data_IF_078689043643
#
_entry.id   IF_078689043643
#
_cell.length_a   1.000
_cell.length_b   1.000
_cell.length_c   1.000
_cell.angle_alpha   90.00
_cell.angle_beta   90.00
_cell.angle_gamma   90.00
#
_symmetry.space_group_name_H-M   'P 1'
#
loop_
_entity.id
_entity.type
_entity.pdbx_description
1 polymer ?
#
# COMPACT_ATOMS: atom_id res chain seq x y z
N UNK A 1 -50.98 -14.65 11.50
CA UNK A 1 -49.79 -14.39 12.21
C UNK A 1 -48.80 -14.05 11.29
N UNK A 2 -48.91 -14.82 9.85
CA UNK A 2 -48.12 -14.10 8.62
C UNK A 2 -47.75 -13.00 8.55
N UNK A 3 -48.75 -11.96 9.19
CA UNK A 3 -47.95 -10.54 8.18
C UNK A 3 -47.10 -9.76 9.81
N UNK A 4 -47.53 -10.78 11.24
CA UNK A 4 -46.46 -10.25 12.02
C UNK A 4 -44.99 -11.81 11.97
N UNK A 5 -45.22 -12.42 11.35
CA UNK A 5 -43.70 -13.03 10.85
C UNK A 5 -42.95 -12.15 9.82
N UNK A 6 -43.50 -11.72 9.02
CA UNK A 6 -42.73 -10.92 8.20
C UNK A 6 -42.11 -9.84 9.14
N UNK A 7 -42.70 -9.17 9.65
CA UNK A 7 -42.17 -7.85 10.57
C UNK A 7 -40.95 -8.44 11.25
N UNK A 8 -40.87 -9.89 11.77
CA UNK A 8 -40.06 -10.13 13.04
C UNK A 8 -38.76 -10.43 12.06
N UNK A 9 -39.31 -11.29 10.92
CA UNK A 9 -38.19 -11.59 10.13
C UNK A 9 -37.31 -9.93 9.31
N UNK A 10 -37.74 -9.22 9.02
CA UNK A 10 -37.10 -7.92 8.65
C UNK A 10 -36.67 -7.15 9.79
N UNK A 11 -37.01 -6.87 11.32
CA UNK A 11 -36.76 -6.76 12.14
C UNK A 11 -34.71 -7.56 12.46
N UNK A 12 -35.12 -8.86 12.10
CA UNK A 12 -34.08 -9.90 12.64
C UNK A 12 -33.11 -9.62 11.06
N UNK A 13 -32.68 -9.28 10.11
CA UNK A 13 -32.13 -8.65 9.35
C UNK A 13 -31.56 -7.52 9.38
N UNK A 14 -31.98 -6.58 10.20
CA UNK A 14 -31.23 -5.03 10.65
C UNK A 14 -29.72 -5.21 11.99
N UNK A 15 -29.77 -6.70 12.45
CA UNK A 15 -29.08 -7.11 13.32
C UNK A 15 -27.80 -7.51 12.95
N UNK A 16 -27.76 -7.64 12.24
CA UNK A 16 -26.44 -8.30 11.68
C UNK A 16 -25.41 -7.37 10.19
N UNK A 17 -25.80 -5.81 10.56
CA UNK A 17 -24.86 -4.97 10.18
C UNK A 17 -23.43 -5.14 10.59
N UNK A 18 -22.99 -5.22 9.75
CA UNK A 18 -21.21 -5.54 9.53
C UNK A 18 -20.79 -4.16 9.58
N UNK A 19 -20.82 -3.31 10.55
CA UNK A 19 -20.71 -1.84 10.55
C UNK A 19 -19.07 -1.77 10.24
N UNK A 20 -18.36 -1.29 9.30
CA UNK A 20 -17.62 -0.35 9.42
C UNK A 20 -17.90 0.80 9.47
N UNK A 21 -16.63 1.47 10.89
CA UNK A 21 -16.42 2.58 11.30
C UNK A 21 -15.50 3.47 10.75
N UNK A 22 -15.40 4.84 10.06
CA UNK A 22 -14.67 5.74 9.64
C UNK A 22 -13.97 6.68 10.63
N UNK A 23 -12.58 6.15 11.36
CA UNK A 23 -11.76 7.17 11.94
C UNK A 23 -10.92 8.10 11.16
N UNK A 24 -11.44 9.26 11.64
CA UNK A 24 -10.88 10.38 10.82
C UNK A 24 -9.55 10.73 11.79
N UNK A 25 -8.21 11.17 11.12
CA UNK A 25 -7.15 12.04 11.86
C UNK A 25 -6.62 12.94 11.84
N UNK A 26 -7.01 13.49 10.46
CA UNK A 26 -6.67 15.07 10.42
C UNK A 26 -7.55 15.84 9.77
N UNK A 27 -8.89 15.36 9.08
CA UNK A 27 -9.84 16.16 8.41
C UNK A 27 -11.41 16.94 9.40
N UNK A 28 -11.92 17.65 9.87
CA UNK A 28 -12.81 18.28 10.45
C UNK A 28 -13.76 17.78 9.69
N UNK A 29 -13.61 17.58 8.27
CA UNK A 29 -14.55 16.86 7.45
C UNK A 29 -14.52 15.00 7.71
N UNK A 30 -16.01 14.58 8.49
CA UNK A 30 -16.18 12.77 8.43
C UNK A 30 -15.96 12.36 7.10
N UNK A 31 -15.23 12.57 6.20
CA UNK A 31 -15.67 12.29 4.33
C UNK A 31 -14.86 11.05 4.92
N UNK A 32 -14.93 10.13 4.30
CA UNK A 32 -13.85 8.87 4.23
C UNK A 32 -13.41 9.78 2.77
N UNK A 33 -11.87 9.02 2.88
CA UNK A 33 -10.69 8.98 1.73
C UNK A 33 -10.09 8.27 1.99
N UNK A 34 -9.50 8.20 0.62
CA UNK A 34 -8.13 6.56 0.21
C UNK A 34 -6.94 7.17 0.70
N UNK A 35 -6.26 6.57 0.87
CA UNK A 35 -4.95 6.96 1.42
C UNK A 35 -4.51 7.56 -0.42
N UNK A 36 -3.83 9.01 -0.59
CA UNK A 36 -3.29 9.61 -1.72
C UNK A 36 -1.84 9.97 -1.63
N UNK A 37 -1.30 9.13 -3.01
CA UNK A 37 0.20 9.41 -2.87
C UNK A 37 0.63 10.68 -3.89
N UNK A 38 1.01 11.69 -3.80
CA UNK A 38 1.73 13.10 -4.45
C UNK A 38 3.53 12.92 -4.98
N UNK A 39 3.60 12.89 -6.29
CA UNK A 39 4.89 13.58 -6.59
C UNK A 39 4.77 14.77 -6.11
N UNK A 40 5.88 15.42 -5.29
CA UNK A 40 6.32 16.44 -5.39
C UNK A 40 7.60 16.81 -5.85
N UNK A 41 8.25 15.96 -6.25
CA UNK A 41 9.49 16.64 -7.52
C UNK A 41 10.12 15.04 -7.70
N UNK A 42 10.57 15.26 -9.32
CA UNK A 42 11.28 14.11 -9.66
C UNK A 42 12.47 14.45 -10.51
N UNK A 43 13.85 14.07 -10.57
CA UNK A 43 14.68 13.85 -11.42
C UNK A 43 15.21 12.57 -11.95
N UNK A 44 16.21 12.80 -12.92
CA UNK A 44 16.54 11.11 -13.29
C UNK A 44 17.56 10.41 -11.88
N UNK A 45 18.07 11.11 -10.61
CA UNK A 45 18.58 10.19 -9.78
C UNK A 45 17.49 10.28 -8.38
N UNK A 46 16.57 11.22 -8.43
CA UNK A 46 15.96 11.42 -7.11
C UNK A 46 14.40 11.70 -7.14
N UNK A 47 13.51 10.98 -6.35
CA UNK A 47 12.15 10.85 -6.82
C UNK A 47 11.48 11.52 -5.09
N UNK A 48 11.23 12.68 -4.54
CA UNK A 48 10.17 12.90 -3.85
C UNK A 48 8.65 12.72 -4.32
N UNK A 49 8.23 12.30 -2.63
CA UNK A 49 6.39 12.26 -2.29
C UNK A 49 6.45 11.97 -1.52
N UNK A 50 4.74 12.62 -1.53
CA UNK A 50 4.05 12.60 -0.01
C UNK A 50 2.70 11.64 -0.13
N UNK A 51 2.61 10.88 1.20
CA UNK A 51 1.47 9.93 1.41
C UNK A 51 0.53 10.73 2.48
N UNK A 52 -0.60 10.94 1.68
CA UNK A 52 -1.48 11.16 2.37
C UNK A 52 -2.79 9.83 3.81
N UNK A 53 -2.84 10.45 4.51
CA UNK A 53 -3.82 9.18 4.65
C UNK A 53 -4.66 10.07 5.89
N UNK A 54 -6.02 10.55 5.34
CA UNK A 54 -7.43 11.33 6.12
C UNK A 54 -7.52 10.34 7.31
N UNK A 55 -7.95 9.31 7.63
CA UNK A 55 -7.97 8.01 8.37
C UNK A 55 -7.86 6.84 8.06
N UNK A 56 -8.98 5.62 8.40
CA UNK A 56 -9.04 4.40 7.92
C UNK A 56 -10.22 4.11 8.40
N UNK A 57 -10.77 2.84 7.66
CA UNK A 57 -11.95 2.33 8.54
C UNK A 57 -11.17 0.83 9.20
N UNK A 58 -12.32 1.20 10.45
CA UNK A 58 -12.11 -0.08 11.13
C UNK A 58 -13.44 -0.77 11.82
N UNK A 59 -13.12 -2.54 11.69
CA UNK A 59 -14.36 -3.36 12.06
C UNK A 59 -13.74 -4.31 13.15
N UNK A 60 -14.83 -4.83 13.88
CA UNK A 60 -14.65 -5.58 14.82
C UNK A 60 -14.81 -6.97 14.38
N UNK A 61 -14.05 -8.12 15.13
CA UNK A 61 -14.03 -9.20 14.95
C UNK A 61 -14.07 -10.07 16.31
N UNK A 62 -14.74 -10.83 16.42
CA UNK A 62 -14.24 -12.22 18.11
C UNK A 62 -13.06 -12.80 18.16
N UNK A 63 -12.16 -13.16 18.35
CA UNK A 63 -11.21 -14.04 18.27
C UNK A 63 -11.38 -14.30 20.01
N UNK A 64 -11.52 -15.93 20.04
CA UNK A 64 -12.14 -16.02 21.77
C UNK A 64 -11.98 -15.37 22.21
N UNK A 65 -13.45 -15.38 22.54
CA UNK A 65 -14.23 -14.38 22.84
C UNK A 65 -13.81 -12.71 23.26
N UNK A 66 -12.96 -12.67 22.78
CA UNK A 66 -12.45 -11.19 22.93
C UNK A 66 -12.71 -10.08 21.61
N UNK A 67 -12.80 -9.48 21.76
CA UNK A 67 -13.00 -8.22 20.55
C UNK A 67 -12.31 -7.78 19.59
N UNK A 68 -11.74 -8.02 18.42
CA UNK A 68 -10.54 -7.39 18.04
C UNK A 68 -10.74 -6.32 17.00
N UNK A 69 -9.93 -5.45 16.25
CA UNK A 69 -9.81 -4.77 15.16
C UNK A 69 -9.39 -5.01 13.79
N UNK A 70 -10.20 -5.27 12.74
CA UNK A 70 -9.35 -5.13 11.81
C UNK A 70 -9.46 -4.06 11.01
N UNK A 71 -8.22 -3.43 10.30
CA UNK A 71 -8.04 -2.07 10.47
C UNK A 71 -8.07 -2.07 7.85
N UNK A 72 -8.85 -1.32 7.50
CA UNK A 72 -8.83 -1.25 6.18
C UNK A 72 -9.08 0.50 5.61
N UNK A 73 -7.74 0.49 4.63
CA UNK A 73 -8.17 1.71 3.93
C UNK A 73 -8.19 1.96 2.39
N UNK A 74 -8.72 2.74 1.68
CA UNK A 74 -8.51 2.71 0.00
C UNK A 74 -7.30 2.97 -0.25
N UNK A 75 -6.32 2.58 -1.74
CA UNK A 75 -5.42 2.94 -2.16
C UNK A 75 -4.08 2.07 -1.06
N UNK A 76 -4.75 1.29 -0.14
CA UNK A 76 -3.37 0.41 0.20
C UNK A 76 -4.01 -0.97 0.54
N UNK A 77 -2.86 -1.96 0.93
CA UNK A 77 -2.69 -3.42 0.10
C UNK A 77 -2.07 -4.14 1.58
N UNK A 78 -3.02 -5.84 2.12
CA UNK A 78 -2.16 -5.97 3.07
C UNK A 78 -0.91 -6.08 2.89
N UNK A 79 0.02 -6.69 4.00
CA UNK A 79 1.05 -7.50 4.23
C UNK A 79 1.57 -8.38 4.09
N UNK A 80 0.17 -8.92 4.20
CA UNK A 80 0.14 -10.67 4.19
C UNK A 80 1.18 -11.86 5.07
N UNK A 81 1.57 -10.87 6.18
CA UNK A 81 2.45 -11.86 7.40
C UNK A 81 1.69 -12.82 8.20
N UNK A 82 1.29 -13.69 7.99
CA UNK A 82 0.40 -14.56 9.28
C UNK A 82 1.01 -14.43 10.03
N UNK A 83 -0.09 -14.12 11.31
CA UNK A 83 0.55 -13.85 12.62
C UNK A 83 0.63 -12.93 12.86
N UNK A 84 1.67 -11.79 12.43
CA UNK A 84 1.68 -10.45 12.53
C UNK A 84 0.72 -9.40 12.33
N UNK A 85 0.71 -8.45 13.19
CA UNK A 85 -0.34 -7.45 12.86
C UNK A 85 -0.94 -6.85 11.98
N UNK A 86 -2.51 -7.13 11.41
CA UNK A 86 -2.85 -6.84 10.74
C UNK A 86 -3.11 -5.16 9.88
N UNK A 87 -1.40 -5.05 9.74
CA UNK A 87 -1.77 -3.61 9.29
C UNK A 87 -1.90 -3.25 7.75
N UNK A 88 -2.26 -2.77 6.63
CA UNK A 88 -2.41 -1.98 5.29
C UNK A 88 -0.88 -1.37 5.13
N UNK A 89 -0.25 -1.54 4.13
CA UNK A 89 0.50 -0.44 3.58
C UNK A 89 0.67 -0.06 2.06
N UNK A 90 0.96 0.90 1.94
CA UNK A 90 0.98 2.18 0.24
C UNK A 90 1.65 1.62 -0.47
N UNK A 91 1.79 1.15 -1.82
CA UNK A 91 3.02 0.73 -2.66
C UNK A 91 3.15 1.73 -3.76
N UNK A 92 3.83 2.24 -3.74
CA UNK A 92 4.51 2.71 -4.67
C UNK A 92 5.22 2.66 -5.59
N UNK A 93 5.36 2.72 -7.45
CA UNK A 93 6.36 2.02 -8.38
C UNK A 93 7.09 3.33 -8.27
N UNK A 94 8.14 3.50 -8.34
CA UNK A 94 9.12 4.95 -8.71
C UNK A 94 10.34 4.48 -9.88
N UNK A 95 10.26 4.71 -11.14
CA UNK A 95 11.15 4.81 -12.29
C UNK A 95 12.88 5.29 -11.04
N UNK A 96 13.69 4.01 -11.36
CA UNK A 96 15.14 4.89 -10.77
C UNK A 96 15.86 4.26 -11.80
N UNK A 97 17.52 4.78 -11.51
CA UNK A 97 18.88 4.91 -12.84
C UNK A 97 18.52 3.59 -13.12
N UNK A 98 19.09 3.27 -14.34
CA UNK A 98 19.31 1.85 -14.98
C UNK A 98 20.51 1.42 -14.04
N UNK A 99 21.84 1.94 -13.83
CA UNK A 99 22.66 1.38 -12.89
C UNK A 99 22.56 1.34 -11.40
N UNK A 100 22.39 2.29 -10.82
CA UNK A 100 22.52 2.47 -9.58
C UNK A 100 21.72 1.90 -8.69
N UNK A 101 22.53 1.48 -7.19
CA UNK A 101 21.33 1.21 -6.33
C UNK A 101 20.58 2.42 -5.23
N UNK A 102 19.32 2.18 -5.25
CA UNK A 102 18.74 3.33 -4.43
C UNK A 102 18.48 3.25 -3.11
N UNK A 103 18.69 4.59 -2.25
CA UNK A 103 18.16 4.32 -0.66
C UNK A 103 16.97 5.20 -0.73
N UNK A 104 16.60 5.72 0.91
CA UNK A 104 15.56 6.52 1.33
C UNK A 104 15.84 7.37 2.43
N UNK A 105 15.43 8.66 2.09
CA UNK A 105 15.23 9.21 3.45
C UNK A 105 13.92 9.77 3.80
N UNK A 106 13.49 9.89 5.68
CA UNK A 106 11.86 10.18 5.29
C UNK A 106 11.97 11.88 5.98
N UNK A 107 11.78 12.93 5.15
CA UNK A 107 11.70 14.09 5.05
C UNK A 107 11.09 14.76 6.10
N UNK A 108 9.73 14.24 6.41
CA UNK A 108 8.70 14.70 7.50
C UNK A 108 7.72 13.72 7.53
N UNK A 109 7.62 13.61 8.70
CA UNK A 109 6.17 12.26 9.10
C UNK A 109 5.30 12.91 10.38
N UNK A 110 4.32 12.67 10.24
CA UNK A 110 3.43 13.33 11.13
C UNK A 110 2.19 12.31 11.68
N UNK A 111 2.15 12.28 12.87
CA UNK A 111 1.01 10.88 13.14
C UNK A 111 0.31 11.40 14.42
N UNK A 112 -0.55 10.29 15.03
CA UNK A 112 -1.66 10.18 15.95
C UNK A 112 -1.47 8.81 16.82
N UNK A 113 -1.42 8.76 18.35
CA UNK A 113 -1.40 7.88 18.59
C UNK A 113 -3.05 7.54 18.97
N UNK A 114 -3.15 6.33 18.96
CA UNK A 114 -4.60 5.72 19.36
C UNK A 114 -4.10 4.91 20.06
N UNK A 115 -4.95 4.87 21.72
CA UNK A 115 -4.59 4.01 22.41
C UNK A 115 -5.88 2.98 22.83
N UNK A 116 -5.46 2.31 23.18
CA UNK A 116 -6.23 0.74 23.82
C UNK A 116 -6.82 0.06 22.69
N UNK A 117 -5.89 0.22 21.33
CA UNK A 117 -6.46 -1.10 19.88
C UNK A 117 -6.01 -2.07 20.73
N UNK A 118 -6.90 -2.80 20.25
CA UNK A 118 -6.49 -4.86 20.39
C UNK A 118 -6.66 -4.55 18.86
N UNK A 119 -5.35 -4.89 17.91
CA UNK A 119 -5.34 -5.13 16.59
C UNK A 119 -5.28 -6.95 16.20
N UNK A 120 -6.28 -7.33 15.06
CA UNK A 120 -6.13 -8.89 15.35
C UNK A 120 -4.97 -8.88 14.34
N UNK A 121 -4.78 -10.32 14.31
CA UNK A 121 -3.43 -10.82 13.07
C UNK A 121 -3.93 -10.83 11.70
N UNK A 122 -2.80 -11.13 10.88
CA UNK A 122 -3.43 -11.15 9.55
C UNK A 122 -3.23 -12.84 9.12
N UNK A 123 -4.81 -13.18 8.77
CA UNK A 123 -4.37 -14.73 8.34
C UNK A 123 -3.14 -15.09 7.18
N UNK A 124 -2.49 -14.07 6.66
CA UNK A 124 -1.53 -14.22 5.36
C UNK A 124 -1.97 -14.30 4.11
N UNK A 125 -1.25 -15.03 3.40
CA UNK A 125 -1.72 -15.05 2.17
C UNK A 125 -2.52 -16.54 2.36
N UNK A 126 -3.90 -16.22 1.51
CA UNK A 126 -4.78 -18.05 1.23
C UNK A 126 -4.44 -18.05 -0.35
N UNK A 127 -4.93 -19.69 -0.43
CA UNK A 127 -5.07 -19.67 -1.50
C UNK A 127 -6.51 -19.93 -1.67
N UNK A 128 -7.19 -19.59 -3.12
CA UNK A 128 -8.45 -19.37 -3.70
C UNK A 128 -9.33 -20.86 -3.29
N UNK A 129 -8.49 -21.92 -3.11
CA UNK A 129 -9.77 -22.69 -2.96
C UNK A 129 -9.74 -23.23 -1.03
N UNK A 130 -9.24 -22.11 -0.46
CA UNK A 130 -9.32 -21.98 0.89
C UNK A 130 -10.33 -21.22 0.83
N UNK A 131 -11.77 -21.39 1.65
CA UNK A 131 -12.24 -20.13 2.18
C UNK A 131 -11.84 -19.51 3.49
N UNK A 132 -11.77 -17.82 3.17
CA UNK A 132 -11.00 -17.25 4.72
C UNK A 132 -11.74 -17.55 5.59
N UNK A 133 -13.12 -17.73 5.88
CA UNK A 133 -13.82 -17.42 6.89
C UNK A 133 -13.44 -18.75 8.06
N UNK A 134 -13.28 -20.40 7.24
CA UNK A 134 -12.72 -21.19 8.09
C UNK A 134 -11.46 -21.43 8.51
N UNK A 135 -10.48 -20.06 7.75
CA UNK A 135 -9.23 -20.37 8.55
C UNK A 135 -9.22 -19.55 10.20
N UNK A 136 -8.54 -19.88 10.59
CA UNK A 136 -8.34 -19.21 12.16
C UNK A 136 -7.61 -18.31 12.24
N UNK A 137 -8.09 -16.86 13.28
CA UNK A 137 -6.63 -15.98 13.61
C UNK A 137 -6.06 -16.43 14.47
N UNK A 138 -4.60 -16.87 13.78
CA UNK A 138 -3.63 -17.04 15.00
C UNK A 138 -2.64 -15.95 15.21
N UNK A 139 -1.93 -15.30 16.70
CA UNK A 139 -0.97 -14.81 16.93
C UNK A 139 0.78 -15.18 16.39
N UNK A 140 1.06 -14.26 15.81
CA UNK A 140 2.53 -14.45 15.84
C UNK A 140 3.86 -13.87 17.37
N UNK A 141 4.67 -14.49 16.74
CA UNK A 141 5.68 -13.97 18.48
C UNK A 141 5.80 -12.48 18.04
N UNK A 142 5.05 -11.47 17.16
CA UNK A 142 5.08 -10.07 16.90
C UNK A 142 4.25 -9.64 18.63
N UNK A 143 3.62 -10.20 18.36
CA UNK A 143 2.53 -9.72 19.80
C UNK A 143 3.20 -10.01 20.84
N UNK A 144 4.30 -10.65 20.69
CA UNK A 144 5.15 -10.73 22.64
C UNK A 144 6.07 -9.50 22.29
N UNK A 145 6.52 -8.85 21.37
CA UNK A 145 7.21 -7.37 21.25
C UNK A 145 6.77 -6.17 22.07
N UNK A 146 7.36 -5.91 22.53
CA UNK A 146 7.59 -4.37 23.08
C UNK A 146 7.59 -3.28 22.23
N UNK A 147 7.35 -3.33 20.57
CA UNK A 147 7.85 -2.64 19.52
C UNK A 147 7.10 -2.12 18.71
N UNK A 148 6.69 -1.48 18.19
CA UNK A 148 6.05 -1.37 17.08
C UNK A 148 6.22 -2.01 15.56
N UNK A 149 5.28 -2.73 14.84
CA UNK A 149 5.07 -3.42 13.94
C UNK A 149 4.67 -2.67 12.86
N UNK A 150 5.36 -2.65 11.45
CA UNK A 150 6.65 -2.72 11.22
C UNK A 150 7.65 -1.92 11.78
N UNK A 151 8.71 -2.42 11.83
CA UNK A 151 9.78 -1.34 12.47
C UNK A 151 10.42 -0.27 11.69
N UNK A 152 10.82 -0.84 10.21
CA UNK A 152 10.51 0.05 9.06
C UNK A 152 9.06 1.05 8.50
N UNK A 153 9.25 2.40 8.58
CA UNK A 153 8.11 2.83 7.89
C UNK A 153 8.33 2.86 6.58
N UNK A 154 9.37 2.76 6.14
CA UNK A 154 9.21 2.28 4.23
C UNK A 154 10.60 1.49 3.88
N UNK A 155 10.00 0.83 2.85
CA UNK A 155 10.99 -0.84 2.80
C UNK A 155 10.69 -0.63 1.23
N UNK A 156 11.86 -0.29 1.13
CA UNK A 156 11.96 -0.47 -0.41
C UNK A 156 12.44 -2.05 -1.05
N UNK A 157 11.38 -2.19 -2.24
CA UNK A 157 11.25 -3.63 -2.78
C UNK A 157 12.45 -4.11 -4.08
N UNK A 158 12.86 -5.46 -4.14
CA UNK A 158 13.30 -5.38 -5.48
C UNK A 158 13.33 -4.68 -6.39
N UNK A 159 14.51 -4.14 -7.27
CA UNK A 159 14.51 -3.37 -8.88
C UNK A 159 13.52 -4.62 -9.64
N UNK A 160 12.80 -3.91 -10.46
CA UNK A 160 12.53 -4.81 -12.05
C UNK A 160 12.64 -4.03 -12.98
N UNK A 161 12.41 -4.66 -13.90
CA UNK A 161 12.53 -4.00 -15.16
C UNK A 161 11.80 -4.06 -16.47
N UNK A 162 10.85 -2.93 -16.18
CA UNK A 162 9.45 -3.07 -17.18
C UNK A 162 10.08 -2.57 -18.82
N UNK A 163 10.54 -3.56 -19.30
CA UNK A 163 10.84 -3.31 -20.70
C UNK A 163 12.01 -2.43 -20.69
N UNK A 164 11.83 -0.96 -21.06
CA UNK A 164 12.80 0.09 -21.44
C UNK A 164 13.14 1.22 -20.20
N UNK A 165 12.30 0.74 -18.60
CA UNK A 165 12.35 1.40 -17.85
C UNK A 165 12.93 0.33 -16.39
N UNK A 166 14.21 0.83 -15.75
CA UNK A 166 14.14 0.15 -14.59
C UNK A 166 13.19 0.20 -13.59
N UNK A 167 12.16 -0.14 -12.91
CA UNK A 167 11.41 0.07 -11.74
C UNK A 167 12.18 0.09 -10.06
N UNK A 168 11.44 0.34 -9.27
CA UNK A 168 11.33 -0.46 -7.74
C UNK A 168 10.27 0.32 -6.87
N UNK A 169 9.65 -0.30 -6.89
CA UNK A 169 8.45 -0.29 -5.62
C UNK A 169 8.89 0.02 -4.02
N UNK A 170 8.17 1.06 -3.95
CA UNK A 170 8.21 1.49 -2.17
C UNK A 170 6.89 1.42 -1.36
N UNK A 171 7.73 0.52 -0.58
CA UNK A 171 6.75 0.03 0.37
C UNK A 171 6.22 1.60 2.09
N UNK A 172 5.20 1.82 1.69
CA UNK A 172 4.96 2.68 2.90
C UNK A 172 4.07 2.24 3.94
N UNK A 173 4.59 2.50 5.83
CA UNK A 173 3.62 1.96 6.58
C UNK A 173 3.09 2.87 6.93
N UNK A 174 1.67 3.69 6.74
CA UNK A 174 0.96 4.78 7.48
C UNK A 174 0.64 4.23 8.52
N UNK A 175 0.71 2.95 9.06
CA UNK A 175 -0.01 2.56 10.24
C UNK A 175 1.23 1.66 11.12
N UNK A 176 1.74 1.96 12.35
CA UNK A 176 2.57 0.79 13.04
C UNK A 176 1.65 0.83 14.30
N UNK A 177 1.89 -0.55 14.49
CA UNK A 177 1.30 -1.02 16.03
C UNK A 177 1.84 -1.49 17.13
N UNK A 178 1.87 -1.11 18.40
CA UNK A 178 2.76 -1.87 19.32
C UNK A 178 1.84 -2.60 20.07
N UNK A 179 2.08 -4.35 20.32
CA UNK A 179 0.63 -4.66 20.96
C UNK A 179 0.87 -4.90 22.33
N UNK A 180 1.85 -4.59 23.02
CA UNK A 180 1.96 -5.21 24.49
C UNK A 180 1.36 -3.51 24.85
N UNK A 181 1.79 -2.47 24.24
CA UNK A 181 1.05 -0.84 24.78
C UNK A 181 -0.03 -0.66 24.18
N UNK A 182 -1.02 -1.98 23.25
CA UNK A 182 -1.70 -1.33 22.44
C UNK A 182 -1.66 0.04 22.03
N UNK A 183 -1.24 0.46 21.34
CA UNK A 183 -0.76 1.62 20.37
C UNK A 183 -1.01 1.80 18.77
N UNK A 184 -2.09 2.29 18.43
CA UNK A 184 -1.47 2.01 16.81
C UNK A 184 -1.39 3.55 16.85
N UNK A 185 -0.23 3.80 16.25
CA UNK A 185 0.17 4.74 15.60
C UNK A 185 0.18 5.30 13.90
N UNK A 186 -1.27 5.99 13.72
CA UNK A 186 -1.27 6.43 12.10
C UNK A 186 -0.54 7.49 11.95
N UNK A 187 0.13 7.39 10.62
CA UNK A 187 0.88 8.51 10.10
C UNK A 187 0.32 9.35 9.08
N UNK A 188 -0.36 10.71 9.03
CA UNK A 188 -1.46 11.36 8.06
C UNK A 188 -0.65 12.19 7.21
N UNK A 189 0.73 12.02 7.39
CA UNK A 189 1.37 12.80 6.63
C UNK A 189 2.73 12.09 6.41
N UNK A 190 3.69 11.42 5.21
CA UNK A 190 4.83 11.07 5.27
C UNK A 190 5.58 11.46 4.08
N UNK A 191 6.92 12.20 3.54
CA UNK A 191 7.32 13.00 2.68
C UNK A 191 8.32 12.00 2.91
N UNK A 192 8.50 11.13 1.82
CA UNK A 192 9.60 10.37 1.37
C UNK A 192 10.60 10.73 0.23
N UNK A 193 11.44 11.10 0.24
CA UNK A 193 12.96 11.23 -0.67
C UNK A 193 13.20 9.34 -1.33
N UNK A 194 13.60 9.01 -2.41
CA UNK A 194 14.16 8.06 -3.05
C UNK A 194 15.13 8.37 -3.69
N UNK A 195 16.56 8.09 -3.56
CA UNK A 195 17.71 9.01 -3.98
C UNK A 195 18.36 7.65 -4.68
N UNK A 196 19.08 8.04 -5.64
CA UNK A 196 20.12 7.18 -6.17
C UNK A 196 21.52 7.16 -5.34
N UNK A 197 22.35 5.77 -5.24
CA UNK A 197 23.47 5.76 -4.13
C UNK A 197 24.93 5.77 -5.36
N UNK A 198 25.76 6.07 -5.64
CA UNK A 198 26.67 5.70 -6.05
C UNK A 198 27.31 4.22 -6.38
N UNK A 199 27.02 3.24 -6.11
CA UNK A 199 26.76 2.25 -5.82
C UNK A 199 25.89 0.97 -6.95
N UNK A 200 26.73 0.11 -7.64
CA UNK A 200 25.84 -0.87 -8.75
C UNK A 200 24.46 -1.68 -7.18
N UNK A 201 23.44 -1.45 -8.16
CA UNK A 201 21.92 -1.78 -8.00
C UNK A 201 22.13 -3.12 -8.42
N UNK A 202 21.02 -4.07 -8.71
CA UNK A 202 21.17 -5.59 -8.62
C UNK A 202 19.93 -5.24 -9.76
N UNK A 203 19.38 -5.85 -10.89
CA UNK A 203 18.57 -6.28 -12.01
C UNK A 203 18.80 -4.74 -12.55
N UNK A 204 20.09 -4.69 -13.40
CA UNK A 204 20.51 -3.41 -14.11
C UNK A 204 20.02 -3.05 -15.44
N UNK A 205 19.33 -1.71 -15.70
CA UNK A 205 19.38 -2.14 -17.44
C UNK A 205 20.64 -1.88 -18.48
N UNK A 206 20.65 -2.22 -19.24
CA UNK A 206 22.27 -2.44 -20.26
C UNK A 206 22.01 -1.60 -21.31
N UNK A 207 22.50 -0.29 -21.43
CA UNK A 207 22.41 1.00 -22.53
C UNK A 207 22.25 0.38 -23.92
N UNK A 208 22.78 -0.75 -24.49
CA UNK A 208 22.11 -1.57 -25.43
C UNK A 208 20.65 -2.29 -26.27
N UNK A 209 20.55 -2.32 -24.55
CA UNK A 209 18.99 -3.08 -24.36
C UNK A 209 17.90 -2.01 -24.64
N UNK A 210 18.08 -0.37 -24.70
CA UNK A 210 16.82 0.74 -24.95
C UNK A 210 16.50 0.64 -26.42
N UNK A 211 15.37 0.75 -26.46
CA UNK A 211 15.25 1.47 -27.75
C UNK A 211 15.74 3.05 -28.43
N UNK A 212 16.07 3.18 -29.59
CA UNK A 212 16.12 4.46 -30.20
C UNK A 212 15.26 5.66 -29.50
N UNK A 213 13.80 5.26 -29.04
CA UNK A 213 12.81 6.11 -28.78
C UNK A 213 11.85 5.18 -28.29
N UNK A 214 11.09 5.68 -27.27
CA UNK A 214 10.07 4.95 -26.51
C UNK A 214 8.95 4.79 -27.83
N UNK A 215 8.13 3.83 -27.56
CA UNK A 215 6.59 3.23 -28.05
C UNK A 215 6.00 3.89 -27.91
N UNK A 216 4.66 4.84 -28.13
CA UNK A 216 3.56 5.05 -27.89
C UNK A 216 2.61 4.68 -26.96
N UNK A 217 2.51 3.39 -27.21
CA UNK A 217 2.09 2.56 -26.45
C UNK A 217 2.31 2.27 -24.84
N UNK A 218 3.97 2.01 -24.51
CA UNK A 218 4.44 1.75 -23.27
C UNK A 218 4.90 3.20 -22.75
N UNK A 219 4.47 4.16 -23.24
CA UNK A 219 4.09 5.75 -22.37
C UNK A 219 3.47 5.74 -21.66
N UNK A 220 2.00 5.21 -21.47
CA UNK A 220 0.84 5.08 -21.28
C UNK A 220 0.93 4.13 -19.82
N UNK A 221 1.37 3.31 -20.30
CA UNK A 221 1.65 1.99 -19.05
C UNK A 221 2.98 2.61 -17.97
N UNK A 222 3.80 3.36 -18.43
CA UNK A 222 4.89 3.85 -17.18
C UNK A 222 3.91 5.20 -16.95
N UNK A 223 3.04 6.23 -17.29
CA UNK A 223 2.39 6.74 -16.45
C UNK A 223 1.24 6.79 -15.90
N UNK A 224 0.82 5.08 -15.98
CA UNK A 224 -0.09 4.54 -14.76
C UNK A 224 1.23 3.54 -13.67
N UNK A 225 1.79 3.03 -14.22
CA UNK A 225 2.46 2.21 -13.50
C UNK A 225 3.26 3.11 -12.49
N UNK A 226 4.28 4.62 -13.00
CA UNK A 226 4.90 5.02 -12.49
C UNK A 226 4.33 6.15 -11.46
N UNK A 227 4.67 6.47 -10.63
CA UNK A 227 4.66 7.92 -9.91
C UNK A 227 5.16 8.72 -10.74
N UNK A 228 6.62 9.01 -11.71
CA UNK A 228 7.08 9.66 -11.60
C UNK A 228 7.25 8.81 -13.30
N UNK A 229 6.54 8.48 -14.23
CA UNK A 229 6.33 8.04 -15.02
C UNK A 229 5.93 9.11 -15.86
N UNK A 230 5.73 10.18 -16.16
CA UNK A 230 5.25 11.01 -16.85
C UNK A 230 6.62 12.08 -17.17
N UNK A 231 8.12 11.59 -16.65
CA UNK A 231 9.28 12.60 -17.08
C UNK A 231 9.77 11.88 -17.93
N UNK A 232 9.68 10.22 -18.31
CA UNK A 232 10.00 9.86 -19.12
C UNK A 232 9.75 10.73 -20.58
N UNK A 233 10.92 11.03 -20.86
CA UNK A 233 10.71 11.55 -22.79
C UNK A 233 10.19 10.80 -23.43
N UNK A 234 9.11 11.08 -24.62
CA UNK A 234 9.12 9.91 -26.49
C UNK A 234 9.84 11.08 -27.11
N UNK A 235 10.41 10.39 -27.70
CA UNK A 235 10.65 11.16 -29.12
C UNK A 235 9.81 10.10 -29.77
N UNK A 236 9.00 10.91 -30.48
CA UNK A 236 8.10 10.27 -31.64
C UNK A 236 8.77 9.38 -32.98
N UNK A 237 8.86 8.17 -33.08
CA UNK A 237 9.20 7.84 -34.43
C UNK A 237 7.84 7.59 -35.34
N UNK A 238 8.05 8.44 -36.34
CA UNK A 238 7.12 8.06 -37.69
C UNK A 238 7.21 6.83 -37.87
N UNK A 239 5.94 6.00 -37.19
CA UNK A 239 6.00 4.19 -37.85
C UNK A 239 4.74 4.79 -38.96
N UNK A 240 5.77 4.46 -40.19
CA UNK A 240 4.59 4.55 -41.35
C UNK A 240 4.86 2.83 -41.32
N UNK A 241 3.85 2.32 -40.50
CA UNK A 241 3.25 0.79 -40.31
C UNK A 241 3.65 0.29 -42.01
N UNK A 242 4.27 -0.54 -42.41
CA UNK A 242 4.40 -1.15 -44.00
C UNK A 242 3.20 -2.26 -43.21
N UNK A 243 1.92 -2.86 -44.00
CA UNK A 243 1.24 -3.53 -44.07
C UNK A 243 1.83 -4.86 -44.72
N UNK A 244 2.47 -6.00 -44.01
CA UNK A 244 2.40 -6.71 -44.92
C UNK A 244 0.88 -7.97 -45.10
N UNK A 245 0.46 -7.63 -46.41
CA UNK A 245 -0.56 -8.76 -46.54
C UNK A 245 0.22 -10.10 -47.06
N UNK A 246 0.11 -11.25 -46.60
CA UNK A 246 0.30 -12.78 -47.13
C UNK A 246 -0.95 -13.35 -47.95
#
# INVERSE_FOLDING_TARGET
MQKYLFIAALLLCSLFSYSQEWNSVFSTAKVPADAKVTLISSDLQTSVFQVNVAGYYSSKITIANDDYTVLSLGGTTPMLRKGAPGIPKVAVSLIIPDKNSTDYTIISSKYVDVKNVKLAPSKGSLSRAIDPATVPYVFGPEYDQNAFYPEKMVSLQEPYILRDVRGQSAWIFPFRYNPVTRTLRVFYEIIVEVSSTKEKGNNTLAPHTKPTALSAPFKSIYQTQFLNGTQVKYTAVEEQGNMLII
#
